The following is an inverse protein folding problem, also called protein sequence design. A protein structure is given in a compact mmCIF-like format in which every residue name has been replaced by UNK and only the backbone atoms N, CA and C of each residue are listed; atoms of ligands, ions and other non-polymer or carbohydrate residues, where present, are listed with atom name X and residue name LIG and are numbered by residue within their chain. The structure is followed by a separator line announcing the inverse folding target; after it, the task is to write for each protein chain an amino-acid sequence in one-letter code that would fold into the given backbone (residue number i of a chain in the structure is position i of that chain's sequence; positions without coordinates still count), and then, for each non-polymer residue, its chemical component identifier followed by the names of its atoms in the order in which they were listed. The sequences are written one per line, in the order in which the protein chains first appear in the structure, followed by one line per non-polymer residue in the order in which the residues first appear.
data_IF_883902464694
#
_entry.id   IF_883902464694
#
_cell.length_a   1.000
_cell.length_b   1.000
_cell.length_c   1.000
_cell.angle_alpha   90.00
_cell.angle_beta   90.00
_cell.angle_gamma   90.00
#
_symmetry.space_group_name_H-M   'P 1'
#
loop_
_entity.id
_entity.type
_entity.pdbx_description
1 polymer ?
#
# COMPACT_ATOMS: atom_id res chain seq x y z
N UNK A 1 2.41 -6.29 -16.03
CA UNK A 1 1.57 -6.05 -14.45
C UNK A 1 1.12 -4.60 -14.18
N UNK A 2 1.63 -3.50 -14.32
CA UNK A 2 0.91 -2.07 -14.44
C UNK A 2 0.87 -1.68 -15.24
N UNK A 3 0.00 -1.32 -16.05
CA UNK A 3 -0.34 -0.54 -17.63
C UNK A 3 -0.63 0.59 -17.42
N UNK A 4 -0.99 0.85 -15.77
CA UNK A 4 -2.04 2.15 -15.32
C UNK A 4 -2.03 2.39 -13.96
N UNK A 5 -1.34 3.63 -13.45
CA UNK A 5 -1.71 3.79 -12.20
C UNK A 5 -1.80 4.92 -11.96
N UNK A 6 -2.86 4.90 -10.82
CA UNK A 6 -3.78 6.27 -10.61
C UNK A 6 -2.92 7.01 -8.99
N UNK A 7 -2.72 8.07 -9.35
CA UNK A 7 -2.09 8.99 -7.87
C UNK A 7 -3.41 9.86 -7.88
N UNK A 8 -4.62 9.63 -6.68
CA UNK A 8 -5.33 10.78 -5.84
C UNK A 8 -4.21 11.34 -5.23
N UNK A 9 -4.87 12.72 -5.67
CA UNK A 9 -3.55 14.18 -5.29
C UNK A 9 -5.31 14.96 -4.30
N UNK A 10 -4.59 14.90 -2.90
CA UNK A 10 -5.10 16.60 -2.17
C UNK A 10 -4.00 17.68 -1.85
N UNK A 11 -2.87 17.72 -2.41
CA UNK A 11 -1.76 18.40 -1.91
C UNK A 11 -1.08 18.51 -1.15
N UNK A 12 -0.86 17.34 -0.17
CA UNK A 12 -0.32 17.21 0.95
C UNK A 12 0.80 16.42 0.08
N UNK A 13 2.44 16.73 1.23
CA UNK A 13 3.50 16.02 0.97
C UNK A 13 3.69 14.82 0.80
N UNK A 14 2.22 14.20 1.42
CA UNK A 14 2.49 12.59 1.67
C UNK A 14 1.61 12.13 -0.06
N UNK A 15 0.61 13.12 -0.21
CA UNK A 15 0.21 12.67 -1.73
C UNK A 15 1.51 12.90 -2.61
N UNK A 16 2.11 14.21 -2.72
CA UNK A 16 3.02 14.24 -3.81
C UNK A 16 4.64 13.21 -3.57
N UNK A 17 4.64 12.13 -2.02
CA UNK A 17 5.60 11.65 -2.30
C UNK A 17 5.00 10.38 -3.13
N UNK A 18 3.79 10.41 -2.59
CA UNK A 18 2.92 8.94 -3.48
C UNK A 18 3.02 9.05 -4.63
N UNK A 19 2.73 10.67 -5.60
CA UNK A 19 3.05 10.51 -6.63
C UNK A 19 4.46 10.12 -7.02
N UNK A 20 5.59 10.63 -6.54
CA UNK A 20 6.60 10.66 -6.30
C UNK A 20 6.74 8.72 -7.07
N UNK A 21 6.94 7.79 -6.03
CA UNK A 21 6.75 6.71 -5.81
C UNK A 21 6.20 5.85 -7.58
N UNK A 22 4.57 6.77 -7.40
CA UNK A 22 3.72 6.23 -8.71
C UNK A 22 4.33 6.57 -9.76
N UNK A 23 4.84 7.22 -10.12
CA UNK A 23 6.06 8.02 -11.62
C UNK A 23 7.12 7.07 -11.32
N UNK A 24 8.22 7.04 -10.34
CA UNK A 24 8.80 5.63 -10.80
C UNK A 24 8.26 4.43 -10.92
N UNK A 25 7.29 3.68 -10.59
CA UNK A 25 6.74 2.57 -10.87
C UNK A 25 5.90 2.67 -12.42
N UNK A 26 5.61 3.73 -12.90
CA UNK A 26 5.14 4.12 -14.09
C UNK A 26 6.42 3.90 -15.15
N UNK A 27 7.80 4.33 -14.77
CA UNK A 27 8.31 4.22 -15.13
C UNK A 27 9.17 3.39 -15.86
N UNK A 28 9.51 2.46 -14.65
CA UNK A 28 9.31 1.42 -14.12
C UNK A 28 9.30 0.07 -15.46
N UNK A 29 7.69 0.16 -15.24
CA UNK A 29 6.64 -0.84 -15.71
C UNK A 29 6.63 -0.13 -17.28
N UNK A 30 6.88 1.03 -17.51
CA UNK A 30 6.05 1.72 -19.44
C UNK A 30 4.48 1.99 -18.96
N UNK A 31 3.98 2.20 -17.68
CA UNK A 31 2.47 2.49 -17.51
C UNK A 31 2.22 3.96 -17.41
N UNK A 32 0.90 4.58 -17.71
CA UNK A 32 0.51 5.46 -17.98
C UNK A 32 -0.26 5.70 -16.52
N UNK A 33 0.17 7.03 -16.19
CA UNK A 33 0.29 7.82 -14.74
C UNK A 33 -1.14 8.60 -14.74
N UNK A 34 -2.32 8.39 -13.80
CA UNK A 34 -3.24 9.29 -13.82
C UNK A 34 -3.59 10.02 -12.39
N UNK A 35 -3.42 10.86 -12.90
CA UNK A 35 -3.35 12.05 -11.45
C UNK A 35 -5.19 12.60 -10.83
N UNK A 36 -5.59 12.39 -9.99
CA UNK A 36 -6.84 12.90 -9.87
C UNK A 36 -6.67 13.43 -8.83
N UNK A 37 -7.31 14.55 -8.30
CA UNK A 37 -8.07 15.43 -7.63
C UNK A 37 -9.53 15.05 -7.11
N UNK A 38 -10.22 15.21 -5.86
CA UNK A 38 -11.82 14.50 -5.51
C UNK A 38 -11.77 16.10 -5.07
N UNK A 39 -12.92 16.86 -5.35
CA UNK A 39 -13.21 18.01 -4.45
C UNK A 39 -14.66 17.50 -3.83
N UNK A 40 -14.05 16.98 -2.79
CA UNK A 40 -15.12 16.38 -1.37
C UNK A 40 -16.40 17.30 -1.17
N UNK A 41 -17.52 16.87 -1.51
CA UNK A 41 -19.12 17.96 -1.60
C UNK A 41 -19.76 17.56 -0.24
N UNK A 42 -19.15 16.95 0.01
CA UNK A 42 -19.84 16.25 1.47
C UNK A 42 -19.48 17.60 2.73
N UNK A 43 -18.13 17.61 2.94
CA UNK A 43 -17.46 18.81 3.71
C UNK A 43 -17.03 20.40 3.00
N UNK A 44 -17.91 20.38 1.97
CA UNK A 44 -17.91 21.87 1.29
C UNK A 44 -19.15 22.31 1.59
N UNK A 45 -20.28 21.57 1.60
CA UNK A 45 -21.88 22.09 2.31
C UNK A 45 -21.41 21.96 3.43
N UNK A 46 -21.72 23.40 4.02
CA UNK A 46 -22.39 23.49 5.21
C UNK A 46 -22.99 22.85 6.06
N UNK A 47 -23.45 23.27 7.49
CA UNK A 47 -24.67 22.33 8.13
C UNK A 47 -25.98 22.92 7.75
N UNK A 48 -26.03 24.05 6.79
CA UNK A 48 -27.07 24.61 5.96
C UNK A 48 -27.18 24.69 4.83
N UNK A 49 -26.06 24.44 4.05
CA UNK A 49 -26.51 24.44 2.54
C UNK A 49 -26.96 22.64 2.36
N UNK A 50 -27.89 23.26 0.96
CA UNK A 50 -29.13 21.85 0.51
C UNK A 50 -27.70 21.43 -0.25
N UNK A 51 -28.49 19.96 -1.17
CA UNK A 51 -27.09 19.68 -2.37
C UNK A 51 -26.46 20.21 -3.13
N UNK A 52 -26.99 21.50 -3.23
CA UNK A 52 -26.05 22.55 -4.09
C UNK A 52 -25.43 23.48 -3.39
N UNK A 53 -24.16 23.07 -3.75
CA UNK A 53 -22.69 24.52 -3.97
C UNK A 53 -23.11 25.36 -4.32
N UNK A 54 -22.70 26.87 -3.54
CA UNK A 54 -22.69 28.30 -4.28
C UNK A 54 -21.70 28.14 -5.23
N UNK A 55 -22.13 28.64 -6.73
CA UNK A 55 -21.42 28.57 -8.11
C UNK A 55 -20.19 29.18 -7.64
N UNK A 56 -19.69 30.43 -7.12
CA UNK A 56 -18.62 30.89 -6.45
C UNK A 56 -17.70 29.97 -5.72
N UNK A 57 -18.28 29.28 -4.50
CA UNK A 57 -17.50 28.30 -3.49
C UNK A 57 -17.01 27.15 -4.39
N UNK A 58 -17.74 26.78 -5.46
CA UNK A 58 -17.46 25.61 -6.46
C UNK A 58 -16.29 26.03 -7.39
N UNK A 59 -16.21 26.70 -7.73
CA UNK A 59 -15.27 27.66 -8.93
C UNK A 59 -13.83 28.10 -8.21
N UNK A 60 -13.99 28.47 -6.77
CA UNK A 60 -12.74 28.21 -6.00
C UNK A 60 -11.93 27.15 -5.74
N UNK A 61 -13.23 25.93 -5.66
CA UNK A 61 -12.31 24.80 -5.13
C UNK A 61 -12.23 23.95 -6.62
N UNK A 62 -12.36 24.36 -7.82
CA UNK A 62 -12.09 23.65 -8.82
C UNK A 62 -10.92 24.34 -9.49
N UNK A 63 -10.30 25.45 -9.05
CA UNK A 63 -9.34 26.22 -8.97
C UNK A 63 -8.53 25.50 -8.29
N UNK A 64 -8.90 25.55 -6.80
CA UNK A 64 -7.76 24.71 -5.95
C UNK A 64 -7.70 23.63 -6.63
N UNK A 65 -8.28 22.43 -6.93
CA UNK A 65 -7.83 21.51 -7.26
C UNK A 65 -7.33 21.37 -8.81
N UNK A 66 -7.50 22.10 -9.47
CA UNK A 66 -6.64 22.38 -10.60
C UNK A 66 -4.87 23.09 -10.41
N UNK A 67 -4.61 23.47 -9.53
CA UNK A 67 -3.42 24.14 -8.64
C UNK A 67 -2.83 22.82 -8.13
N UNK A 68 -3.71 22.38 -7.73
CA UNK A 68 -3.42 20.54 -6.63
C UNK A 68 -2.80 19.64 -7.42
N UNK A 69 -3.29 19.60 -8.91
CA UNK A 69 -3.15 18.56 -10.02
C UNK A 69 -1.53 18.90 -10.91
N UNK A 70 -1.69 20.03 -10.90
CA UNK A 70 -0.39 21.07 -11.66
C UNK A 70 0.64 21.07 -10.79
N UNK A 71 0.45 21.14 -9.53
CA UNK A 71 1.56 20.95 -8.35
C UNK A 71 2.63 19.65 -8.76
N UNK A 72 1.48 18.27 -8.73
CA UNK A 72 1.88 17.02 -8.50
C UNK A 72 2.25 16.91 -9.90
N UNK A 73 2.20 17.26 -10.90
CA UNK A 73 2.86 16.85 -12.12
C UNK A 73 3.46 17.68 -12.74
N UNK A 74 3.97 18.80 -12.08
CA UNK A 74 5.27 19.32 -12.33
C UNK A 74 6.61 18.78 -11.03
N UNK A 75 6.08 18.16 -9.93
CA UNK A 75 6.89 17.85 -9.42
C UNK A 75 7.37 16.09 -9.51
N UNK A 76 6.42 15.31 -10.56
CA UNK A 76 6.79 13.79 -11.25
C UNK A 76 7.76 13.87 -12.41
N UNK A 77 8.52 12.97 -12.60
CA UNK A 77 9.14 12.67 -13.83
C UNK A 77 8.12 11.26 -14.38
N UNK A 78 7.24 11.32 -15.23
CA UNK A 78 6.60 9.62 -16.10
C UNK A 78 7.02 9.78 -17.35
N UNK A 79 7.90 8.72 -17.36
CA UNK A 79 8.21 8.36 -19.15
C UNK A 79 6.96 8.57 -19.73
N UNK A 80 5.48 8.68 -19.43
CA UNK A 80 5.10 9.04 -20.19
C UNK A 80 3.79 10.19 -20.02
N UNK A 81 2.59 10.10 -20.94
CA UNK A 81 1.92 11.12 -21.00
C UNK A 81 1.09 10.78 -19.54
N UNK A 82 0.98 12.12 -18.84
CA UNK A 82 -0.05 11.97 -17.03
C UNK A 82 -1.23 12.77 -17.73
N UNK A 83 -2.00 11.91 -17.53
CA UNK A 83 -3.72 12.04 -17.23
C UNK A 83 -4.17 12.46 -15.92
N UNK A 84 -4.63 14.33 -16.62
CA UNK A 84 -5.40 14.86 -15.30
C UNK A 84 -6.71 14.79 -15.29
N UNK A 85 -7.59 14.45 -13.86
CA UNK A 85 -8.98 14.79 -13.97
C UNK A 85 -9.28 15.54 -12.42
N UNK A 86 -10.19 16.21 -12.63
CA UNK A 86 -10.93 16.71 -11.47
C UNK A 86 -12.46 15.99 -11.29
N UNK A 87 -13.04 15.06 -9.87
CA UNK A 87 -14.40 14.68 -9.73
C UNK A 87 -14.56 15.45 -8.81
N UNK A 88 -16.09 15.36 -8.42
CA UNK A 88 -16.74 15.88 -7.33
C UNK A 88 -17.80 14.28 -6.64
N UNK A 89 -17.81 14.73 -5.24
CA UNK A 89 -17.94 13.36 -5.37
C UNK A 89 -17.57 12.78 -3.50
N UNK A 90 -17.78 11.85 -2.89
CA UNK A 90 -16.92 11.17 -1.84
C UNK A 90 -15.96 10.84 -2.53
N UNK A 91 -14.52 11.01 -1.68
CA UNK A 91 -13.02 11.08 -2.24
C UNK A 91 -12.88 9.45 -2.69
N UNK A 92 -13.79 8.48 -1.59
CA UNK A 92 -13.36 6.55 -1.65
C UNK A 92 -14.34 6.36 -3.02
N UNK A 93 -15.37 6.89 -3.09
CA UNK A 93 -16.37 6.58 -4.20
C UNK A 93 -15.92 7.22 -5.54
N UNK A 94 -15.61 8.22 -5.71
CA UNK A 94 -15.00 8.83 -6.37
C UNK A 94 -13.41 8.07 -7.22
N UNK A 95 -12.45 8.00 -6.16
CA UNK A 95 -11.61 7.27 -6.78
C UNK A 95 -11.64 5.74 -7.01
N UNK A 96 -12.33 4.93 -6.10
CA UNK A 96 -12.69 3.76 -6.46
C UNK A 96 -13.52 3.41 -8.27
N UNK A 97 -14.07 4.15 -8.70
CA UNK A 97 -14.79 4.74 -9.37
C UNK A 97 -14.19 4.88 -11.09
N UNK A 98 -13.12 5.90 -11.20
CA UNK A 98 -12.62 6.07 -11.56
C UNK A 98 -11.51 4.83 -11.87
N UNK A 99 -10.94 4.04 -10.99
CA UNK A 99 -10.23 3.15 -11.35
C UNK A 99 -11.04 1.88 -12.06
N UNK A 100 -12.26 2.13 -12.24
CA UNK A 100 -13.30 1.16 -12.85
C UNK A 100 -13.22 1.65 -14.00
N UNK A 101 -13.60 2.54 -14.16
CA UNK A 101 -14.06 3.73 -15.62
C UNK A 101 -12.63 3.04 -16.59
N UNK A 102 -11.41 2.93 -15.76
CA UNK A 102 -10.19 3.06 -16.75
C UNK A 102 -9.04 2.19 -16.23
N UNK A 103 -9.70 1.20 -15.64
CA UNK A 103 -8.86 -0.41 -15.61
C UNK A 103 -7.64 0.20 -15.29
N UNK A 104 -7.64 0.48 -14.17
CA UNK A 104 -6.33 1.58 -13.64
C UNK A 104 -5.57 -0.30 -12.11
N UNK A 105 -4.75 -0.69 -12.80
CA UNK A 105 -3.82 -1.58 -11.94
C UNK A 105 -3.13 -1.16 -10.52
N UNK A 106 -3.03 0.00 -10.41
CA UNK A 106 -2.16 -0.11 -9.32
C UNK A 106 -2.97 1.71 -8.52
N UNK A 107 -2.66 1.92 -7.25
CA UNK A 107 -3.62 2.75 -6.94
C UNK A 107 -2.32 3.72 -5.87
N UNK A 108 -1.51 4.60 -6.40
CA UNK A 108 -0.39 4.97 -4.94
C UNK A 108 -0.50 6.17 -4.31
N UNK A 109 -1.08 6.27 -2.96
CA UNK A 109 -1.87 7.42 -1.87
C UNK A 109 -1.13 7.82 -0.98
N UNK A 110 -1.24 8.89 -0.18
CA UNK A 110 -0.22 9.70 0.40
C UNK A 110 -1.12 8.69 2.03
N UNK A 111 -0.50 8.37 2.83
CA UNK A 111 -1.01 8.02 4.05
C UNK A 111 -1.92 8.47 4.92
N UNK A 112 -1.95 10.27 4.55
CA UNK A 112 -2.56 11.48 5.59
C UNK A 112 -2.53 12.10 4.23
N UNK A 113 -3.42 13.00 4.71
CA UNK A 113 -4.02 14.09 3.65
C UNK A 113 -4.03 15.33 4.37
N UNK A 114 -4.04 16.82 4.31
CA UNK A 114 -4.33 17.96 4.57
C UNK A 114 -4.69 18.63 5.68
N UNK A 115 -5.45 17.56 6.13
CA UNK A 115 -5.90 17.54 7.48
C UNK A 115 -5.27 16.82 8.98
N UNK A 116 -4.81 15.68 8.46
CA UNK A 116 -4.16 15.00 9.08
C UNK A 116 -2.60 15.98 10.26
N UNK A 117 -3.58 16.65 11.29
CA UNK A 117 -2.45 17.15 12.33
C UNK A 117 -2.79 16.48 13.65
N UNK A 118 -1.93 15.47 13.60
CA UNK A 118 -2.02 14.38 14.73
C UNK A 118 -1.12 12.87 14.74
N UNK A 119 -0.48 12.67 15.69
CA UNK A 119 0.46 11.42 15.74
C UNK A 119 0.01 10.29 15.78
N UNK A 120 -1.40 10.04 14.81
CA UNK A 120 -2.09 8.70 14.93
C UNK A 120 -2.90 7.77 14.09
N UNK A 121 -3.25 8.41 12.95
CA UNK A 121 -4.25 7.76 11.87
C UNK A 121 -3.85 7.99 10.66
N UNK A 122 -3.50 6.88 9.88
CA UNK A 122 -3.82 6.62 8.32
C UNK A 122 -4.90 7.52 7.93
N UNK A 123 -5.06 8.27 6.83
CA UNK A 123 -6.13 9.18 6.43
C UNK A 123 -7.18 8.23 5.87
N UNK A 124 -8.85 8.42 6.11
CA UNK A 124 -9.90 7.65 6.24
C UNK A 124 -9.82 7.72 4.79
N UNK A 125 -9.43 8.45 3.91
CA UNK A 125 -9.54 7.75 2.79
C UNK A 125 -9.04 6.81 2.17
N UNK A 126 -7.63 6.84 2.56
CA UNK A 126 -6.17 6.03 2.84
C UNK A 126 -6.81 4.70 3.21
N UNK A 127 -7.50 4.46 4.34
CA UNK A 127 -7.86 3.38 5.07
C UNK A 127 -9.18 2.74 4.31
N UNK A 128 -9.76 3.23 3.46
CA UNK A 128 -11.29 2.90 2.89
C UNK A 128 -10.80 2.34 1.39
N UNK A 129 -9.96 3.23 1.25
CA UNK A 129 -9.55 2.59 -0.57
C UNK A 129 -8.56 1.57 0.04
N UNK A 130 -7.48 0.90 0.85
CA UNK A 130 -7.11 0.44 1.12
C UNK A 130 -8.02 -1.19 1.76
N UNK A 131 -9.13 -1.00 1.81
CA UNK A 131 -10.17 -1.37 2.68
C UNK A 131 -11.24 -2.36 1.26
N UNK A 132 -11.48 -1.44 0.13
CA UNK A 132 -12.12 -1.54 -1.04
C UNK A 132 -11.67 -2.04 -2.33
N UNK A 133 -10.51 -1.24 -2.59
CA UNK A 133 -9.49 -1.32 -4.00
C UNK A 133 -9.49 -2.99 -3.70
N UNK A 134 -9.39 -3.52 -5.37
CA UNK A 134 -9.32 -4.46 -5.48
C UNK A 134 -8.32 -5.08 -6.01
N UNK A 135 -7.38 -3.68 -6.60
CA UNK A 135 -5.87 -3.71 -7.10
C UNK A 135 -5.05 -3.10 -5.82
N UNK A 136 -4.27 -3.66 -6.11
CA UNK A 136 -2.97 -3.27 -4.87
C UNK A 136 -2.65 -1.60 -4.72
N UNK A 137 -2.63 -1.21 -3.52
CA UNK A 137 -2.68 0.02 -2.86
C UNK A 137 -1.21 0.26 -2.73
N UNK A 138 -0.51 1.09 -3.58
CA UNK A 138 0.82 1.91 -2.74
C UNK A 138 1.06 3.07 -1.53
N UNK A 139 0.77 2.48 -0.10
CA UNK A 139 0.31 3.61 0.11
C UNK A 139 2.43 4.42 0.66
N UNK A 140 1.85 5.60 0.82
CA UNK A 140 3.10 6.65 1.45
C UNK A 140 3.22 7.43 2.28
N UNK A 141 3.90 7.88 3.46
CA UNK A 141 4.54 8.11 4.36
C UNK A 141 5.45 9.50 4.07
N UNK A 142 5.23 10.66 3.88
CA UNK A 142 6.29 11.53 3.89
C UNK A 142 7.21 11.69 4.92
N UNK A 143 8.08 10.88 4.83
CA UNK A 143 9.63 10.85 5.88
C UNK A 143 11.12 11.05 4.93
N UNK A 144 11.74 11.16 5.90
CA UNK A 144 13.17 11.07 5.19
C UNK A 144 13.45 9.77 4.33
N UNK A 145 13.33 8.53 4.82
CA UNK A 145 13.27 7.18 4.10
C UNK A 145 12.40 7.39 2.95
N UNK A 146 11.42 7.63 2.50
CA UNK A 146 10.82 7.25 1.57
C UNK A 146 10.92 8.84 0.55
N UNK A 147 11.87 9.50 0.71
CA UNK A 147 12.33 10.79 -0.38
C UNK A 147 12.81 10.31 -1.46
N UNK A 148 14.02 9.30 -1.06
CA UNK A 148 14.37 8.13 -2.23
C UNK A 148 13.80 6.99 -3.09
N UNK A 149 13.26 8.34 -4.30
CA UNK A 149 12.38 7.39 -4.86
C UNK A 149 12.63 6.68 -6.01
N UNK A 150 13.24 5.45 -5.80
CA UNK A 150 13.39 4.45 -6.40
C UNK A 150 14.95 4.80 -7.24
N UNK A 151 15.67 3.49 -7.71
CA UNK A 151 15.34 2.34 -7.63
C UNK A 151 14.94 1.70 -6.17
N UNK A 152 14.20 0.49 -6.19
CA UNK A 152 14.15 -0.26 -4.85
C UNK A 152 15.05 -1.19 -4.75
N UNK A 153 15.79 -1.36 -3.99
CA UNK A 153 17.16 -2.03 -3.64
C UNK A 153 16.33 -3.53 -3.06
N UNK A 154 15.89 -3.13 -1.60
CA UNK A 154 15.52 -4.17 -0.94
C UNK A 154 13.96 -3.92 -0.59
N UNK A 155 13.45 -5.26 -0.68
CA UNK A 155 11.77 -5.48 -0.44
C UNK A 155 11.58 -6.67 0.44
N UNK A 156 11.07 -6.22 1.44
CA UNK A 156 9.99 -6.85 2.62
C UNK A 156 9.12 -7.31 2.00
N UNK A 157 8.64 -9.02 2.25
CA UNK A 157 7.40 -9.45 2.13
C UNK A 157 7.17 -10.21 3.44
N UNK A 158 6.76 -9.86 4.26
CA UNK A 158 6.26 -10.75 5.27
C UNK A 158 4.76 -11.36 5.23
N UNK A 159 5.04 -12.95 5.56
CA UNK A 159 4.23 -13.65 5.65
C UNK A 159 4.15 -14.68 6.67
N UNK A 160 2.78 -14.73 7.12
CA UNK A 160 2.03 -15.99 8.14
C UNK A 160 1.80 -17.32 7.24
N UNK A 161 2.19 -17.03 5.83
CA UNK A 161 1.80 -18.26 5.05
C UNK A 161 -0.06 -18.30 4.96
N UNK A 162 -0.95 -17.65 5.40
CA UNK A 162 -1.85 -17.24 4.72
C UNK A 162 -2.38 -16.91 3.29
N UNK A 163 -3.25 -17.61 2.74
CA UNK A 163 -3.87 -16.88 1.53
C UNK A 163 -3.65 -15.37 0.94
N UNK A 164 -4.36 -14.81 2.04
CA UNK A 164 -4.26 -12.99 2.17
C UNK A 164 -2.48 -13.18 2.49
N UNK A 165 -1.71 -13.31 2.82
CA UNK A 165 -0.46 -12.92 2.67
C UNK A 165 0.65 -13.29 1.24
N UNK A 166 -0.26 -14.14 0.90
CA UNK A 166 0.45 -15.07 -0.35
C UNK A 166 -0.04 -13.84 -1.58
N UNK A 167 -0.97 -13.06 -1.65
CA UNK A 167 -1.03 -12.32 -2.83
C UNK A 167 -0.36 -11.19 -3.04
N UNK A 168 0.50 -10.81 -1.95
CA UNK A 168 1.49 -9.79 -2.02
C UNK A 168 3.34 -10.24 -2.86
N UNK A 169 3.04 -11.90 -2.66
CA UNK A 169 4.19 -12.42 -3.56
C UNK A 169 4.48 -11.85 -4.68
N UNK A 170 3.56 -12.18 -5.48
CA UNK A 170 4.01 -12.29 -7.04
C UNK A 170 4.12 -10.72 -7.49
N UNK A 171 2.92 -9.52 -7.15
CA UNK A 171 3.51 -8.12 -7.15
C UNK A 171 4.97 -7.80 -7.09
N UNK A 172 5.21 -8.11 -5.31
CA UNK A 172 6.55 -7.84 -5.00
C UNK A 172 8.09 -8.91 -6.00
N UNK A 173 7.88 -9.94 -6.26
CA UNK A 173 8.81 -10.83 -7.04
C UNK A 173 8.70 -9.57 -8.80
N UNK A 174 7.54 -8.87 -8.75
CA UNK A 174 7.56 -8.62 -9.88
C UNK A 174 8.08 -6.90 -10.16
N UNK A 175 7.92 -6.03 -8.84
CA UNK A 175 8.65 -4.94 -8.57
C UNK A 175 10.07 -5.43 -8.67
N UNK A 176 10.29 -6.59 -8.10
CA UNK A 176 12.16 -6.90 -7.36
C UNK A 176 12.54 -6.99 -8.93
N UNK A 177 11.74 -7.81 -9.51
CA UNK A 177 12.50 -8.23 -11.36
C UNK A 177 12.51 -6.96 -12.18
N UNK A 178 11.98 -5.67 -11.80
CA UNK A 178 11.77 -4.65 -12.74
C UNK A 178 13.13 -4.12 -12.40
N UNK A 179 13.12 -3.41 -10.83
CA UNK A 179 13.97 -2.58 -10.26
C UNK A 179 15.67 -3.72 -10.07
N UNK A 180 15.52 -4.77 -10.20
CA UNK A 180 17.05 -5.49 -9.87
C UNK A 180 17.27 -5.89 -8.25
N UNK A 181 16.15 -5.49 -7.74
CA UNK A 181 15.83 -5.31 -5.94
C UNK A 181 15.87 -7.13 -5.91
N UNK A 182 16.33 -6.96 -4.17
CA UNK A 182 16.41 -8.31 -3.33
C UNK A 182 14.93 -8.60 -2.98
N UNK A 183 14.61 -9.72 -2.55
CA UNK A 183 13.28 -10.06 -1.94
C UNK A 183 13.78 -10.17 -0.40
N UNK A 184 13.30 -9.91 0.14
CA UNK A 184 13.24 -10.59 1.97
C UNK A 184 12.00 -10.99 2.19
N UNK A 185 12.21 -12.56 2.47
CA UNK A 185 10.82 -13.23 2.84
C UNK A 185 11.28 -13.16 4.30
N UNK A 186 9.95 -12.45 4.91
CA UNK A 186 10.07 -12.77 6.81
C UNK A 186 9.38 -13.19 7.29
N UNK A 187 8.85 -14.59 8.03
CA UNK A 187 8.24 -14.83 8.92
C UNK A 187 8.77 -14.52 10.59
N UNK A 188 7.23 -13.61 10.99
CA UNK A 188 7.22 -13.68 12.64
C UNK A 188 6.18 -14.81 13.19
N UNK A 189 7.11 -15.72 14.44
CA UNK A 189 6.67 -16.48 14.65
C UNK A 189 5.54 -15.50 15.99
N UNK A 190 4.48 -15.52 15.87
CA UNK A 190 3.29 -14.66 16.93
C UNK A 190 2.90 -14.79 18.20
N UNK A 191 4.10 -14.50 18.79
CA UNK A 191 4.10 -15.06 20.45
C UNK A 191 2.90 -14.69 21.03
N UNK A 192 2.24 -13.56 20.98
CA UNK A 192 0.81 -12.72 21.56
C UNK A 192 -0.19 -14.21 20.86
N UNK A 193 -0.04 -15.06 20.22
CA UNK A 193 -1.19 -16.03 20.29
C UNK A 193 -0.89 -16.88 20.81
N UNK A 194 0.34 -16.97 21.84
CA UNK A 194 0.45 -18.25 22.38
C UNK A 194 1.09 -17.89 24.47
N UNK A 195 1.01 -16.88 24.38
CA UNK A 195 1.59 -16.75 25.71
C UNK A 195 0.18 -16.04 26.50
N UNK A 196 -1.27 -16.24 26.24
CA UNK A 196 -2.28 -16.38 26.80
C UNK A 196 -2.34 -16.95 28.13
N UNK A 197 -1.61 -17.94 28.62
CA UNK A 197 -1.21 -18.23 29.80
C UNK A 197 0.01 -17.24 30.68
N UNK A 198 0.17 -16.74 31.09
CA UNK A 198 1.45 -16.03 31.86
C UNK A 198 1.43 -16.92 33.37
N UNK A 199 2.68 -17.96 32.82
CA UNK A 199 2.88 -18.56 33.49
C UNK A 199 4.27 -19.71 32.98
N UNK A 200 4.10 -20.39 31.85
CA UNK A 200 4.39 -21.52 30.90
C UNK A 200 5.48 -20.59 29.74
N UNK A 201 6.58 -21.48 29.83
CA UNK A 201 7.61 -21.42 28.50
C UNK A 201 7.27 -22.70 28.11
N UNK A 202 7.36 -21.92 26.98
CA UNK A 202 6.96 -23.27 25.72
C UNK A 202 7.42 -23.95 25.42
N UNK A 203 7.11 -25.54 25.21
CA UNK A 203 8.29 -26.47 25.17
C UNK A 203 8.87 -26.34 23.68
N UNK A 204 10.25 -26.92 23.85
CA UNK A 204 11.30 -26.74 22.90
C UNK A 204 10.68 -26.91 21.64
N UNK A 205 9.90 -28.54 21.56
CA UNK A 205 9.80 -28.90 20.90
C UNK A 205 8.41 -28.22 19.59
N UNK A 206 7.64 -26.96 21.06
CA UNK A 206 6.83 -26.51 20.00
C UNK A 206 7.43 -25.43 18.95
N UNK A 207 8.65 -24.58 19.70
CA UNK A 207 8.93 -23.67 19.02
C UNK A 207 9.48 -24.05 17.95
N UNK A 208 10.52 -25.24 17.83
CA UNK A 208 11.41 -25.58 16.72
C UNK A 208 10.46 -26.19 15.62
N UNK A 209 8.96 -26.46 16.03
CA UNK A 209 7.90 -26.61 15.37
C UNK A 209 7.54 -25.58 14.67
N UNK A 210 7.34 -24.58 15.15
CA UNK A 210 6.54 -23.28 14.32
C UNK A 210 7.66 -22.43 13.77
N UNK A 211 9.08 -22.26 14.11
CA UNK A 211 10.21 -22.13 13.33
C UNK A 211 10.40 -22.96 12.15
N UNK A 212 10.32 -24.27 11.66
CA UNK A 212 9.91 -24.85 10.65
C UNK A 212 9.28 -24.97 9.89
N UNK A 213 8.31 -24.77 10.63
CA UNK A 213 7.09 -24.21 9.75
C UNK A 213 7.34 -22.61 9.21
N UNK A 214 7.84 -21.56 9.74
CA UNK A 214 7.94 -20.31 9.23
C UNK A 214 9.18 -20.27 7.84
N UNK A 215 9.74 -21.25 8.28
CA UNK A 215 11.39 -21.45 7.34
C UNK A 215 10.51 -22.03 5.78
N UNK A 216 9.14 -23.25 5.96
CA UNK A 216 8.74 -23.87 4.87
C UNK A 216 7.98 -22.44 4.50
N UNK A 217 7.18 -21.30 4.97
CA UNK A 217 6.33 -20.77 4.66
C UNK A 217 7.74 -19.55 3.42
N UNK A 218 8.87 -19.27 4.16
CA UNK A 218 9.57 -18.36 3.89
C UNK A 218 10.25 -18.81 2.75
N UNK A 219 10.15 -20.14 1.96
CA UNK A 219 11.32 -20.80 1.20
C UNK A 219 9.89 -20.85 0.30
N UNK A 220 8.86 -20.70 0.18
CA UNK A 220 7.77 -20.70 -0.59
C UNK A 220 7.67 -19.42 -2.03
N UNK A 221 8.61 -18.64 -0.66
CA UNK A 221 8.25 -17.36 -1.60
C UNK A 221 9.76 -17.04 -2.15
N UNK A 222 10.29 -17.45 -1.82
CA UNK A 222 12.10 -17.78 -2.33
C UNK A 222 12.15 -18.35 -3.57
N UNK A 223 11.42 -19.79 -3.57
CA UNK A 223 11.19 -20.26 -5.03
C UNK A 223 10.36 -19.65 -6.01
N UNK A 224 9.01 -19.05 -5.67
CA UNK A 224 8.53 -18.25 -6.48
C UNK A 224 9.84 -16.78 -7.11
N UNK A 225 10.13 -16.35 -6.27
CA UNK A 225 11.41 -15.25 -7.09
C UNK A 225 12.53 -15.75 -7.70
N UNK A 226 12.97 -16.76 -7.04
CA UNK A 226 13.90 -17.71 -8.22
C UNK A 226 13.31 -17.85 -9.49
N UNK A 227 11.72 -18.11 -9.41
CA UNK A 227 11.57 -18.25 -10.73
C UNK A 227 11.79 -17.10 -11.76
N UNK A 228 11.57 -16.13 -11.08
CA UNK A 228 11.17 -14.61 -11.88
C UNK A 228 13.26 -14.21 -11.89
N UNK A 229 14.33 -15.18 -11.53
CA UNK A 229 15.64 -14.51 -11.28
C UNK A 229 15.77 -13.51 -10.09
N UNK A 230 14.52 -13.31 -9.23
CA UNK A 230 15.22 -12.25 -7.97
C UNK A 230 16.07 -13.13 -7.17
N UNK A 231 17.13 -12.18 -6.58
CA UNK A 231 17.93 -12.89 -5.27
C UNK A 231 16.51 -13.04 -4.02
N UNK A 232 17.12 -13.73 -3.36
CA UNK A 232 16.32 -13.83 -1.62
C UNK A 232 16.98 -14.38 -0.41
N UNK A 233 16.31 -13.32 0.44
CA UNK A 233 16.97 -13.28 1.70
C UNK A 233 15.55 -14.15 2.72
N UNK A 234 15.92 -15.12 3.22
CA UNK A 234 14.70 -16.05 4.05
C UNK A 234 15.05 -15.66 5.38
N UNK A 235 14.10 -15.15 6.41
CA UNK A 235 14.43 -15.14 8.12
C UNK A 235 12.87 -15.42 8.83
N UNK A 236 13.01 -16.24 9.70
CA UNK A 236 12.24 -16.58 10.81
C UNK A 236 12.57 -15.95 11.96
N UNK A 237 11.40 -14.93 12.73
CA UNK A 237 11.71 -14.44 13.67
C UNK A 237 10.84 -14.83 14.92
N UNK A 238 11.04 -14.68 16.61
CA UNK A 238 9.72 -14.91 16.97
C UNK A 238 9.98 -13.50 17.92
N UNK A 239 8.12 -12.85 17.82
CA UNK A 239 7.95 -11.70 18.51
C UNK A 239 6.34 -11.34 18.34
N UNK A 240 6.66 -10.33 18.21
CA UNK A 240 5.07 -9.09 18.23
C UNK A 240 5.29 -8.54 16.31
N UNK A 241 4.73 -9.69 15.36
CA UNK A 241 4.80 -9.06 14.01
C UNK A 241 5.13 -7.96 13.92
N UNK A 242 3.84 -6.27 14.21
CA UNK A 242 4.27 -5.35 13.76
C UNK A 242 5.54 -4.95 14.35
N UNK A 243 5.82 -4.99 15.11
CA UNK A 243 7.09 -4.36 15.82
C UNK A 243 8.03 -5.13 14.94
N UNK A 244 8.27 -6.60 15.31
CA UNK A 244 9.32 -7.20 14.19
C UNK A 244 10.18 -6.68 12.88
N UNK A 245 8.37 -6.83 12.17
CA UNK A 245 8.70 -6.25 10.82
C UNK A 245 9.62 -5.42 10.46
N UNK A 246 8.96 -3.78 11.68
CA UNK A 246 9.21 -2.13 11.21
C UNK A 246 10.93 -2.46 11.33
N UNK A 247 11.20 -3.20 12.59
CA UNK A 247 12.49 -3.59 13.31
C UNK A 247 13.46 -4.13 12.33
N UNK A 248 12.74 -5.55 11.55
CA UNK A 248 13.75 -5.93 10.45
C UNK A 248 14.06 -4.66 9.60
N UNK A 249 13.11 -4.00 8.91
CA UNK A 249 13.04 -3.34 7.74
C UNK A 249 13.67 -2.00 8.33
N UNK A 250 14.00 -1.41 9.23
CA UNK A 250 15.15 -0.63 9.74
C UNK A 250 16.37 -1.63 9.65
N UNK A 251 16.81 -2.24 10.47
CA UNK A 251 18.02 -3.15 10.60
C UNK A 251 18.49 -3.61 9.00
N UNK A 252 17.79 -3.82 7.72
CA UNK A 252 17.79 -4.25 6.76
C UNK A 252 17.74 -3.20 5.77
N UNK A 253 17.56 -1.72 5.99
CA UNK A 253 17.69 -1.08 4.94
C UNK A 253 16.58 -1.26 4.34
N UNK A 254 15.62 -1.93 4.25
CA UNK A 254 14.28 -1.69 3.54
C UNK A 254 13.32 -0.68 3.26
N UNK A 255 13.38 -0.94 1.52
CA UNK A 255 12.78 -0.08 0.86
C UNK A 255 11.41 -0.12 0.38
N UNK A 256 10.79 -0.86 0.39
CA UNK A 256 9.24 -1.42 0.23
C UNK A 256 8.74 -2.58 0.79
N UNK A 257 7.78 -2.08 1.64
CA UNK A 257 6.99 -3.59 2.08
C UNK A 257 5.77 -4.04 1.31
N UNK A 258 5.68 -5.45 0.69
CA UNK A 258 4.97 -5.84 0.18
C UNK A 258 4.21 -6.59 0.92
N UNK A 259 2.61 -6.80 1.37
CA UNK A 259 1.74 -7.02 2.18
C UNK A 259 0.57 -7.50 1.78
N UNK A 260 0.01 -8.60 2.19
CA UNK A 260 -1.27 -8.59 2.12
C UNK A 260 -1.91 -7.97 3.09
N UNK A 261 -3.33 -7.80 2.16
CA UNK A 261 -4.59 -7.27 3.21
C UNK A 261 -5.30 -8.32 3.83
N UNK A 262 -5.82 -8.48 4.78
CA UNK A 262 -6.65 -9.43 5.17
C UNK A 262 -7.88 -9.71 4.10
N UNK A 263 -7.78 -10.91 3.49
CA UNK A 263 -9.32 -11.66 2.86
C UNK A 263 -9.97 -12.62 3.64
N UNK A 264 -10.66 -12.59 4.04
CA UNK A 264 -11.40 -13.43 5.13
C UNK A 264 -12.89 -13.27 3.92
N UNK A 265 -13.85 -14.71 3.42
CA UNK A 265 -15.04 -14.44 3.00
C UNK A 265 -15.98 -13.97 3.90
N UNK A 266 -17.11 -13.94 2.92
CA UNK A 266 -18.35 -13.51 3.99
C UNK A 266 -18.07 -11.74 4.40
N UNK A 267 -19.19 -12.07 5.94
CA UNK A 267 -19.24 -10.57 6.61
C UNK A 267 -17.81 -9.64 6.82
N UNK A 268 -17.25 -10.02 6.61
CA UNK A 268 -15.71 -9.59 7.18
C UNK A 268 -14.85 -9.54 5.97
N UNK A 269 -15.45 -9.26 5.08
CA UNK A 269 -14.37 -8.79 3.51
C UNK A 269 -13.65 -7.41 3.57
N UNK A 270 -14.34 -6.40 4.37
CA UNK A 270 -14.02 -4.83 4.36
C UNK A 270 -12.64 -4.62 5.58
N UNK A 271 -12.76 -6.04 6.24
CA UNK A 271 -11.51 -5.39 7.24
C UNK A 271 -9.55 -5.91 7.11
N UNK A 272 -9.08 -4.76 6.88
CA UNK A 272 -7.74 -5.28 7.21
C UNK A 272 -7.26 -5.91 8.20
N UNK A 273 -6.04 -6.53 8.03
CA UNK A 273 -5.43 -7.15 9.05
C UNK A 273 -4.96 -6.29 10.09
N UNK A 274 -4.63 -6.74 11.40
CA UNK A 274 -4.26 -5.68 12.09
C UNK A 274 -2.71 -5.55 12.27
N UNK A 275 -2.25 -6.47 11.56
CA UNK A 275 -0.51 -6.47 11.34
C UNK A 275 -0.66 -5.30 10.44
N UNK A 276 -0.84 -5.78 9.22
CA UNK A 276 -1.38 -4.45 7.93
C UNK A 276 -1.72 -3.21 8.23
N UNK A 277 -2.39 -2.93 9.07
CA UNK A 277 -2.87 -1.61 9.35
C UNK A 277 -1.93 -1.01 10.34
N UNK A 278 -1.33 -1.45 11.09
CA UNK A 278 -0.28 -1.00 12.04
C UNK A 278 1.23 -0.63 10.70
N UNK A 279 1.67 -1.59 9.96
CA UNK A 279 2.40 -1.18 9.00
C UNK A 279 2.11 -0.49 8.46
N UNK A 280 1.39 -0.24 7.86
CA UNK A 280 0.71 1.33 7.05
C UNK A 280 0.67 2.51 7.88
N UNK A 281 0.31 2.12 9.23
CA UNK A 281 0.64 3.60 9.82
C UNK A 281 1.98 4.01 10.35
N UNK A 282 2.79 3.03 10.51
CA UNK A 282 4.37 3.36 10.80
C UNK A 282 5.25 3.10 10.43
N UNK A 283 5.46 2.45 9.41
CA UNK A 283 6.42 2.04 8.32
C UNK A 283 6.79 3.63 7.42
N UNK A 284 8.02 3.80 8.07
CA UNK A 284 8.57 5.31 7.16
C UNK A 284 9.22 4.72 5.55
N UNK A 285 9.01 3.62 5.40
CA UNK A 285 9.08 3.33 3.80
C UNK A 285 7.61 2.82 3.08
N UNK A 286 7.49 3.31 1.91
CA UNK A 286 6.13 2.25 0.92
C UNK A 286 6.04 1.61 1.74
N UNK A 287 4.41 0.96 1.26
CA UNK A 287 3.87 -0.31 1.60
C UNK A 287 2.92 -0.28 0.53
N UNK A 288 3.03 -1.56 -0.05
CA UNK A 288 2.56 -1.99 -0.72
C UNK A 288 1.22 -2.87 -0.47
N UNK A 289 -0.12 -2.26 -0.10
CA UNK A 289 -1.18 -3.01 0.32
C UNK A 289 -1.76 -4.22 -0.85
N UNK A 290 -1.88 -5.57 -0.77
CA UNK A 290 -2.00 -6.40 -1.64
C UNK A 290 -3.54 -7.09 -1.35
N UNK A 291 -4.55 -6.91 -2.07
CA UNK A 291 -5.74 -7.33 -1.45
C UNK A 291 -5.56 -8.97 -2.35
N UNK A 292 -5.98 -9.87 -1.60
CA UNK A 292 -6.39 -11.39 -1.98
C UNK A 292 -7.58 -11.71 -3.33
N UNK A 293 -8.27 -10.61 -3.17
CA UNK A 293 -9.14 -10.30 -4.30
C UNK A 293 -8.43 -11.04 -5.87
N UNK A 294 -7.23 -10.27 -5.93
CA UNK A 294 -6.45 -9.62 -7.26
C UNK A 294 -6.69 -11.32 -8.15
N UNK A 295 -6.33 -12.14 -7.29
CA UNK A 295 -5.86 -13.84 -8.00
C UNK A 295 -6.94 -14.63 -8.32
N UNK A 296 -8.39 -14.16 -8.74
CA UNK A 296 -9.36 -14.69 -9.13
C UNK A 296 -9.77 -13.87 -10.62
N UNK A 297 -9.07 -13.69 -10.94
CA UNK A 297 -9.12 -12.80 -12.59
C UNK A 297 -9.22 -13.92 -13.54
N UNK A 298 -8.08 -14.88 -13.08
CA UNK A 298 -7.24 -15.99 -14.13
C UNK A 298 -7.98 -17.55 -14.12
N UNK A 299 -9.05 -17.55 -13.51
CA UNK A 299 -9.68 -18.92 -13.64
C UNK A 299 -10.86 -18.93 -14.50
N UNK A 300 -11.11 -17.84 -15.20
CA UNK A 300 -12.45 -17.78 -16.36
C UNK A 300 -12.39 -18.71 -17.54
#
# INVERSE_FOLDING_TARGET
MFDSILVPTDGSEHATRAAEHGAALARAFGASLHVIAVIDTRTAGGPFSGDDLEDETLDRMTADAEETVAAITDAVDAAGAIQTTIRKGDPVDEICAYRDDHDVDLIAMGTHGRTGVGRYLAGSVTESVVRQADVPVLTVRATDRSRDTAPYDDILVPTDGSTPAAAAVEPACEIAAQFDARVHALNVVNLSNIATGSEYTLPKDLIESLESQGEKVTERIAARARESGVETVTRVVSGFPAADILEYADENGIDLIAMGTAGRTGLNRFLVGSTTERIIRHADMPVLAVNARDQRGDEA
#
